data_IF_398556684213
#
_entry.id   IF_398556684213
#
_cell.length_a   1.000
_cell.length_b   1.000
_cell.length_c   1.000
_cell.angle_alpha   90.00
_cell.angle_beta   90.00
_cell.angle_gamma   90.00
#
_symmetry.space_group_name_H-M   'P 1'
#
loop_
_entity.id
_entity.type
_entity.pdbx_description
1 polymer ?
#
# COMPACT_ATOMS: atom_id res chain seq x y z
N UNK A 1 -0.91 9.99 -15.79
CA UNK A 1 -1.10 8.84 -14.29
C UNK A 1 0.67 9.62 -13.14
N UNK A 2 0.13 9.41 -12.48
CA UNK A 2 1.13 9.76 -10.85
C UNK A 2 1.30 8.24 -10.40
N UNK A 3 2.02 8.24 -10.05
CA UNK A 3 2.90 6.87 -9.24
C UNK A 3 2.52 7.27 -7.64
N UNK A 4 1.52 6.47 -6.58
CA UNK A 4 1.51 6.78 -5.08
C UNK A 4 2.02 5.67 -4.19
N UNK A 5 2.17 5.70 -3.55
CA UNK A 5 2.98 5.06 -2.33
C UNK A 5 1.61 5.02 -1.38
N UNK A 6 0.92 3.94 -1.00
CA UNK A 6 -0.29 3.65 -0.17
C UNK A 6 0.49 2.69 1.19
N UNK A 7 0.03 3.57 2.20
CA UNK A 7 0.27 2.02 3.35
C UNK A 7 -0.73 2.32 4.59
N UNK A 8 -0.97 1.06 5.63
CA UNK A 8 -1.56 1.01 6.56
C UNK A 8 -0.65 0.43 7.55
N UNK A 9 -1.02 0.41 8.68
CA UNK A 9 -0.81 -0.11 9.97
C UNK A 9 -1.99 -0.55 10.52
N UNK A 10 -2.40 -1.61 10.94
CA UNK A 10 -3.89 -2.30 11.79
C UNK A 10 -3.67 -3.03 12.61
N UNK A 11 -3.40 -2.73 13.87
CA UNK A 11 -3.08 -3.40 15.15
C UNK A 11 -4.89 -3.89 16.25
N UNK A 12 -5.11 -4.74 15.60
CA UNK A 12 -6.83 -4.88 16.29
C UNK A 12 -6.29 -5.86 17.80
N UNK A 13 -7.42 -5.59 19.13
CA UNK A 13 -7.21 -6.42 19.85
C UNK A 13 -7.89 -7.88 19.58
N UNK A 14 -6.86 -8.90 19.45
CA UNK A 14 -7.19 -9.98 19.11
C UNK A 14 -7.62 -10.74 17.80
N UNK A 15 -7.12 -9.83 17.05
CA UNK A 15 -7.23 -10.19 15.26
C UNK A 15 -5.53 -9.81 15.00
N UNK A 16 -4.35 -9.46 15.87
CA UNK A 16 -3.10 -9.60 15.34
C UNK A 16 -2.63 -8.34 15.21
N UNK A 17 -1.56 -8.30 14.07
CA UNK A 17 -1.75 -7.03 13.47
C UNK A 17 -1.28 -7.53 11.79
N UNK A 18 -1.65 -6.37 11.04
CA UNK A 18 -1.45 -6.06 9.38
C UNK A 18 -0.56 -5.30 9.41
N UNK A 19 -0.01 -5.02 8.36
CA UNK A 19 0.64 -4.10 7.61
C UNK A 19 0.51 -4.40 6.39
N UNK A 20 -0.34 -3.45 5.33
CA UNK A 20 -0.62 -3.24 4.06
C UNK A 20 0.97 -1.86 3.51
N UNK A 21 1.06 -2.31 2.06
CA UNK A 21 1.72 -1.33 1.42
C UNK A 21 1.44 -1.53 -0.53
N UNK A 22 1.15 -0.70 -0.93
CA UNK A 22 0.74 -0.71 -2.14
C UNK A 22 1.38 0.84 -2.88
N UNK A 23 1.98 -0.22 -4.45
CA UNK A 23 2.25 1.56 -5.04
C UNK A 23 2.02 1.40 -6.61
N UNK A 24 1.05 2.15 -6.66
CA UNK A 24 -0.16 2.25 -7.83
C UNK A 24 0.05 3.62 -8.58
N UNK A 25 -0.91 3.62 -9.78
CA UNK A 25 -0.98 4.71 -10.62
C UNK A 25 -2.09 4.82 -10.50
N UNK A 26 -2.36 6.20 -10.29
CA UNK A 26 -3.62 7.26 -10.26
C UNK A 26 -3.40 8.42 -10.37
N UNK A 27 -4.74 8.96 -10.99
CA UNK A 27 -5.37 10.40 -11.13
C UNK A 27 -4.93 11.54 -10.01
N UNK A 28 -5.50 11.60 -9.05
CA UNK A 28 -5.82 12.06 -8.24
C UNK A 28 -5.26 10.97 -6.57
N UNK A 29 -5.13 11.74 -5.44
CA UNK A 29 -5.06 10.82 -4.06
C UNK A 29 -6.02 10.19 -3.69
N UNK A 30 -7.25 10.77 -4.00
CA UNK A 30 -8.26 9.75 -3.29
C UNK A 30 -8.34 8.51 -4.53
N UNK A 31 -8.25 8.72 -6.01
CA UNK A 31 -8.12 7.11 -6.66
C UNK A 31 -6.58 6.24 -6.19
N UNK A 32 -6.10 7.01 -5.79
CA UNK A 32 -4.64 6.34 -5.17
C UNK A 32 -5.34 5.15 -4.37
N UNK A 33 -5.87 5.84 -3.26
CA UNK A 33 -6.64 5.05 -2.40
C UNK A 33 -7.66 3.74 -2.42
N UNK A 34 -8.17 4.29 -3.34
CA UNK A 34 -9.67 3.64 -4.20
C UNK A 34 -8.58 2.80 -4.57
N UNK A 35 -7.88 2.76 -5.79
CA UNK A 35 -7.51 1.62 -6.39
C UNK A 35 -6.48 0.47 -5.32
N UNK A 36 -5.98 1.04 -4.12
CA UNK A 36 -5.21 0.08 -2.94
C UNK A 36 -6.22 -0.03 -2.61
N UNK A 37 -7.22 0.28 -2.03
CA UNK A 37 -8.68 -1.05 -1.43
C UNK A 37 -9.12 -1.41 -2.59
N UNK A 38 -9.27 -1.53 -3.61
CA UNK A 38 -9.88 -2.22 -4.77
C UNK A 38 -8.65 -3.95 -4.51
N UNK A 39 -7.13 -3.25 -4.74
CA UNK A 39 -6.44 -4.24 -5.03
C UNK A 39 -6.19 -5.25 -3.38
N UNK A 40 -6.34 -4.77 -2.54
CA UNK A 40 -6.91 -5.54 -1.29
C UNK A 40 -8.20 -6.30 -1.16
N UNK A 41 -9.17 -6.12 -2.28
CA UNK A 41 -10.05 -6.72 -2.52
C UNK A 41 -11.40 -6.59 -0.90
N UNK A 42 -11.22 -5.51 -0.63
CA UNK A 42 -11.70 -4.70 0.82
C UNK A 42 -13.23 -4.12 0.63
N UNK A 43 -14.50 -4.78 1.17
CA UNK A 43 -15.82 -4.36 1.12
C UNK A 43 -15.59 -3.01 1.71
N UNK A 44 -16.51 -2.15 1.62
CA UNK A 44 -16.90 -0.57 1.39
C UNK A 44 -17.22 -0.17 2.70
N UNK A 45 -17.59 -1.29 3.83
CA UNK A 45 -17.82 -0.47 5.25
C UNK A 45 -16.21 -1.09 6.07
N UNK A 46 -15.41 -1.85 5.61
CA UNK A 46 -14.27 -1.97 5.73
C UNK A 46 -13.47 -1.02 5.23
N UNK A 47 -13.29 -0.63 3.85
CA UNK A 47 -12.55 0.80 3.36
C UNK A 47 -12.89 2.21 4.22
N UNK A 48 -14.08 2.78 4.46
CA UNK A 48 -14.86 4.00 5.41
C UNK A 48 -13.61 3.64 6.86
N UNK A 49 -13.25 2.41 7.44
CA UNK A 49 -13.05 2.39 8.71
C UNK A 49 -11.39 2.44 8.58
N UNK A 50 -10.55 2.13 7.46
CA UNK A 50 -9.45 1.85 7.17
C UNK A 50 -8.89 3.44 6.77
N UNK A 51 -9.60 3.98 5.91
CA UNK A 51 -9.45 5.10 5.13
C UNK A 51 -8.45 6.43 5.93
N UNK A 52 -8.83 6.66 7.44
CA UNK A 52 -8.58 7.42 7.97
C UNK A 52 -6.88 7.10 8.72
N UNK A 53 -6.57 6.06 8.85
CA UNK A 53 -5.42 5.38 8.64
C UNK A 53 -4.20 5.34 7.85
N UNK A 54 -4.86 5.53 6.51
CA UNK A 54 -3.40 5.05 5.39
C UNK A 54 -2.97 6.61 5.45
N UNK A 55 -1.65 6.40 5.25
CA UNK A 55 -0.64 7.22 4.64
C UNK A 55 -0.07 7.07 3.23
N UNK A 56 -0.34 8.30 2.80
CA UNK A 56 -0.22 8.54 0.95
C UNK A 56 0.77 9.41 0.70
N UNK A 57 1.63 8.80 -0.08
CA UNK A 57 2.44 9.64 -0.69
C UNK A 57 2.81 9.75 -1.92
N UNK A 58 3.06 10.98 -2.62
CA UNK A 58 3.26 10.94 -4.11
C UNK A 58 4.22 10.59 -4.31
N UNK A 59 4.47 9.49 -5.42
CA UNK A 59 5.69 9.20 -5.65
C UNK A 59 6.08 8.04 -5.27
N UNK A 60 7.23 6.99 -5.83
CA UNK A 60 7.65 6.19 -5.18
C UNK A 60 8.50 6.53 -3.75
N UNK A 61 8.23 6.15 -2.38
CA UNK A 61 8.10 6.43 -0.89
C UNK A 61 9.34 4.96 -0.61
N UNK A 62 10.89 5.74 -1.14
CA UNK A 62 12.13 4.79 -0.97
C UNK A 62 12.25 4.60 0.40
N UNK A 63 11.52 5.24 1.36
CA UNK A 63 12.07 5.16 2.46
C UNK A 63 11.04 4.26 3.67
N UNK A 64 9.55 4.48 3.16
CA UNK A 64 8.74 3.19 3.68
C UNK A 64 9.17 2.26 2.83
N UNK A 65 9.77 1.91 1.50
CA UNK A 65 9.93 0.53 0.55
C UNK A 65 10.76 0.29 1.59
N UNK A 66 11.60 0.63 1.70
CA UNK A 66 13.02 0.11 2.39
C UNK A 66 12.86 -0.46 3.42
N UNK A 67 11.58 -0.69 4.21
CA UNK A 67 11.85 -1.56 5.62
C UNK A 67 11.38 -2.30 5.17
N UNK A 68 10.88 -2.77 3.58
CA UNK A 68 10.09 -4.36 3.51
C UNK A 68 10.81 -5.50 2.26
N UNK A 69 11.62 -4.23 1.53
CA UNK A 69 12.23 -4.96 0.52
C UNK A 69 14.02 -4.00 -0.04
N UNK A 70 14.99 -5.06 -0.11
CA UNK A 70 16.02 -4.86 -0.28
C UNK A 70 16.37 -4.12 -1.64
N UNK A 71 17.70 -2.74 -1.43
CA UNK A 71 17.48 -1.94 -2.48
C UNK A 71 18.04 -2.26 -3.60
N UNK A 72 18.47 -3.49 -4.09
CA UNK A 72 18.24 -3.73 -5.28
C UNK A 72 16.78 -4.61 -6.05
N UNK A 73 15.99 -4.58 -5.03
CA UNK A 73 14.44 -4.94 -5.33
C UNK A 73 13.56 -3.58 -5.36
N UNK A 74 14.14 -2.87 -4.56
CA UNK A 74 13.67 -1.21 -5.06
C UNK A 74 13.84 -0.56 -6.31
N UNK A 75 15.02 -0.72 -7.03
CA UNK A 75 15.39 -0.42 -8.38
C UNK A 75 14.78 -0.73 -9.37
N UNK A 76 14.47 -2.42 -8.62
CA UNK A 76 13.60 -3.12 -10.35
C UNK A 76 12.30 -3.01 -9.81
N UNK A 77 12.04 -2.42 -8.84
CA UNK A 77 10.28 -1.86 -8.48
C UNK A 77 10.04 -0.66 -9.41
N UNK A 78 10.81 0.58 -9.09
CA UNK A 78 10.69 1.84 -9.57
C UNK A 78 11.05 1.44 -10.86
N UNK A 79 11.97 0.45 -11.87
CA UNK A 79 11.59 0.51 -13.34
C UNK A 79 10.49 -0.57 -13.50
N UNK A 80 10.17 -1.22 -12.87
CA UNK A 80 8.83 -1.99 -12.66
C UNK A 80 7.46 -1.02 -13.07
N UNK A 81 7.81 0.16 -12.63
CA UNK A 81 6.53 0.64 -12.42
C UNK A 81 6.14 2.00 -13.49
N UNK A 82 7.79 1.28 -14.20
CA UNK A 82 7.52 2.60 -15.23
C UNK A 82 6.54 2.20 -16.35
N UNK A 83 6.76 0.95 -16.28
CA UNK A 83 5.81 0.42 -17.49
C UNK A 83 4.24 -1.00 -16.92
N UNK A 84 4.47 -0.96 -15.63
CA UNK A 84 3.59 -1.82 -14.59
C UNK A 84 2.58 -0.82 -14.38
N UNK A 85 1.11 -0.81 -13.87
CA UNK A 85 0.11 -0.22 -13.36
C UNK A 85 0.38 -0.20 -11.65
N UNK A 86 0.78 -1.35 -10.96
CA UNK A 86 0.45 -1.63 -9.49
C UNK A 86 1.49 -2.80 -8.88
N UNK A 87 2.14 -2.40 -8.18
CA UNK A 87 2.53 -3.11 -6.62
C UNK A 87 1.66 -3.20 -5.60
N UNK A 88 1.71 -4.66 -4.96
CA UNK A 88 1.24 -4.58 -3.24
C UNK A 88 2.20 -5.52 -2.31
N UNK A 89 2.43 -5.59 -0.94
CA UNK A 89 3.07 -6.31 -0.17
C UNK A 89 2.11 -6.44 0.95
N UNK A 90 2.05 -7.24 1.39
CA UNK A 90 1.07 -7.42 3.01
C UNK A 90 1.84 -8.45 3.81
N UNK A 91 2.09 -8.15 5.08
CA UNK A 91 1.64 -8.99 6.19
C UNK A 91 1.10 -8.90 7.15
N UNK A 92 1.10 -10.18 7.66
CA UNK A 92 0.29 -10.20 9.02
C UNK A 92 0.05 -11.14 9.84
N UNK A 93 0.52 -10.89 11.25
CA UNK A 93 0.68 -11.83 12.17
C UNK A 93 -0.35 -12.07 13.00
N UNK A 94 -0.91 -13.54 12.76
CA UNK A 94 -2.43 -13.80 13.77
C UNK A 94 -1.88 -13.74 15.11
N UNK A 95 -2.75 -12.93 15.89
CA UNK A 95 -2.77 -13.13 17.35
C UNK A 95 -3.68 -13.92 18.03
N UNK A 96 -2.51 -15.16 18.88
CA UNK A 96 -2.89 -16.44 19.13
C UNK A 96 -4.24 -16.40 20.51
#
# INVERSE_FOLDING_TARGET
>A
MTVYTVSFNYSATGEGWREELGVVHATTLDDAVNVFFDLLRLPESVRAYLRPGLEVTVGLDRSVLARWVTEARLERLEQAMKYQGHWRMSYAVNGG
#
